data_IF_765670671147
#
_entry.id   IF_765670671147
#
_cell.length_a   1.000
_cell.length_b   1.000
_cell.length_c   1.000
_cell.angle_alpha   90.00
_cell.angle_beta   90.00
_cell.angle_gamma   90.00
#
_symmetry.space_group_name_H-M   'P 1'
#
loop_
_entity.id
_entity.type
_entity.pdbx_description
1 polymer ?
#
# COMPACT_ATOMS: atom_id res chain seq x y z
N UNK A 1 -17.37 0.30 6.07
CA UNK A 1 -16.03 -0.17 6.03
C UNK A 1 -14.76 1.17 5.89
N UNK A 2 -13.78 1.17 7.24
CA UNK A 2 -12.52 2.11 6.56
C UNK A 2 -11.74 1.29 5.36
N UNK A 3 -11.31 2.10 4.53
CA UNK A 3 -10.25 1.73 3.64
C UNK A 3 -9.00 2.77 3.31
N UNK A 4 -7.75 2.09 3.39
CA UNK A 4 -6.67 2.48 2.76
C UNK A 4 -6.21 2.42 1.67
N UNK A 5 -5.25 3.14 0.77
CA UNK A 5 -4.86 3.02 -0.59
C UNK A 5 -3.37 3.33 -0.28
N UNK A 6 -2.50 2.86 -0.92
CA UNK A 6 -1.01 2.97 -0.95
C UNK A 6 -0.90 3.02 -2.54
N UNK A 7 -0.75 4.21 -2.52
CA UNK A 7 -0.60 4.71 -4.26
C UNK A 7 1.09 4.53 -5.05
N UNK A 8 1.17 3.87 -5.85
CA UNK A 8 2.78 3.69 -5.81
C UNK A 8 2.74 4.36 -7.59
N UNK A 9 4.03 5.21 -8.15
CA UNK A 9 3.87 5.30 -9.24
C UNK A 9 5.23 4.70 -9.33
N UNK A 10 5.47 3.27 -10.48
CA UNK A 10 7.16 2.84 -10.03
C UNK A 10 7.89 3.01 -11.27
N UNK A 11 9.22 2.96 -11.03
CA UNK A 11 10.04 2.96 -12.48
C UNK A 11 10.27 1.47 -12.87
N UNK A 12 9.37 0.49 -12.41
CA UNK A 12 9.79 -1.19 -12.93
C UNK A 12 8.93 -1.26 -12.05
N UNK A 13 7.97 -1.63 -12.52
CA UNK A 13 7.06 -3.19 -11.46
C UNK A 13 7.66 -4.48 -11.00
N UNK A 14 8.41 -4.88 -12.12
CA UNK A 14 8.64 -6.27 -11.98
C UNK A 14 10.15 -5.91 -11.19
N UNK A 15 11.03 -5.52 -10.93
CA UNK A 15 11.71 -5.11 -10.06
C UNK A 15 10.96 -4.97 -8.90
N UNK A 16 10.06 -4.14 -8.33
CA UNK A 16 9.80 -3.71 -7.28
C UNK A 16 8.61 -4.69 -6.03
N UNK A 17 8.16 -6.16 -7.36
CA UNK A 17 7.30 -6.85 -7.16
C UNK A 17 7.58 -7.64 -5.62
N UNK A 18 8.96 -8.18 -5.83
CA UNK A 18 9.49 -8.96 -5.34
C UNK A 18 10.00 -8.08 -3.80
N UNK A 19 10.40 -7.11 -3.95
CA UNK A 19 9.88 -6.41 -2.51
C UNK A 19 9.02 -6.23 -1.81
N UNK A 20 7.88 -6.48 -2.48
CA UNK A 20 6.69 -5.98 -2.13
C UNK A 20 6.09 -7.68 -1.35
N UNK A 21 6.09 -8.37 -2.16
CA UNK A 21 6.01 -10.38 -1.68
C UNK A 21 6.76 -10.34 -0.05
N UNK A 22 7.91 -9.56 -0.31
CA UNK A 22 8.66 -10.29 0.88
C UNK A 22 8.37 -9.43 2.49
N UNK A 23 7.46 -8.47 2.36
CA UNK A 23 6.87 -6.97 2.79
C UNK A 23 5.96 -6.45 2.58
N UNK A 24 5.16 -8.10 3.08
CA UNK A 24 3.38 -8.35 2.43
C UNK A 24 2.57 -7.32 3.94
N UNK A 25 1.15 -7.05 3.17
CA UNK A 25 0.78 -6.49 4.18
C UNK A 25 0.25 -7.39 5.52
N UNK A 26 -0.28 -6.29 6.62
CA UNK A 26 -0.25 -7.34 7.91
C UNK A 26 -1.46 -8.46 7.74
N UNK A 27 -1.62 -9.41 8.45
CA UNK A 27 -2.96 -10.53 8.11
C UNK A 27 -3.93 -9.92 9.04
N UNK A 28 -4.33 -8.41 8.81
CA UNK A 28 -6.09 -8.07 9.40
C UNK A 28 -6.56 -7.01 7.94
N UNK A 29 -7.28 -7.33 7.62
CA UNK A 29 -8.12 -6.67 6.84
C UNK A 29 -8.05 -7.52 5.28
N UNK A 30 -8.80 -7.07 4.79
CA UNK A 30 -8.54 -7.73 3.03
C UNK A 30 -7.60 -6.79 1.76
N UNK A 31 -6.50 -7.21 1.45
CA UNK A 31 -5.63 -6.65 0.71
C UNK A 31 -5.90 -6.91 -0.69
N UNK A 32 -5.63 -6.11 -1.70
CA UNK A 32 -6.10 -6.18 -3.66
C UNK A 32 -4.92 -5.63 -3.95
N UNK A 33 -4.18 -6.11 -5.14
CA UNK A 33 -3.45 -5.19 -5.61
C UNK A 33 -3.88 -4.96 -6.73
N UNK A 34 -3.92 -3.45 -7.67
CA UNK A 34 -4.48 -3.49 -8.59
C UNK A 34 -3.45 -2.26 -9.57
N UNK A 35 -3.51 -3.00 -10.81
CA UNK A 35 -2.58 -2.64 -11.45
C UNK A 35 -2.83 -1.65 -12.84
N UNK A 36 -2.37 -0.37 -13.04
CA UNK A 36 -2.67 0.26 -14.26
C UNK A 36 -2.76 -0.60 -15.32
N UNK A 37 -3.82 -0.26 -16.15
CA UNK A 37 -4.35 -0.89 -17.48
C UNK A 37 -3.27 0.10 -18.62
N UNK A 38 -3.25 1.37 -18.66
CA UNK A 38 -2.95 2.04 -19.19
C UNK A 38 -1.13 2.49 -18.52
N UNK A 39 -0.80 2.28 -17.79
CA UNK A 39 0.81 2.69 -17.29
C UNK A 39 0.50 1.12 -15.93
N UNK A 40 1.63 0.52 -16.72
CA UNK A 40 1.67 -1.29 -15.73
C UNK A 40 2.44 -0.73 -14.10
N UNK A 41 3.17 0.15 -14.44
CA UNK A 41 4.09 1.30 -13.07
C UNK A 41 2.92 1.34 -12.34
N UNK A 42 1.93 1.92 -12.55
CA UNK A 42 1.04 2.66 -11.47
C UNK A 42 0.27 1.45 -10.84
N UNK A 43 0.39 1.08 -9.56
CA UNK A 43 0.23 0.34 -8.62
C UNK A 43 -0.69 0.66 -7.72
N UNK A 44 -2.07 0.72 -7.10
CA UNK A 44 -2.87 0.77 -5.87
C UNK A 44 -3.12 -0.53 -5.20
N UNK A 45 -2.66 -0.50 -3.92
CA UNK A 45 -2.41 -1.55 -3.03
C UNK A 45 -3.32 -1.09 -1.70
N UNK A 46 -5.02 -1.69 -2.04
CA UNK A 46 -6.11 -1.47 -1.42
C UNK A 46 -6.31 -2.50 -0.60
N UNK A 47 -6.79 -2.13 0.75
CA UNK A 47 -6.70 -2.83 2.33
C UNK A 47 -8.18 -2.26 2.79
N UNK A 48 -9.22 -2.92 2.93
CA UNK A 48 -10.34 -2.63 3.56
C UNK A 48 -10.07 -3.24 5.30
N UNK A 49 -11.12 -3.12 6.47
CA UNK A 49 -10.93 -3.76 7.13
C UNK A 49 -11.66 -2.87 7.96
N UNK A 50 -12.16 -3.32 9.72
CA UNK A 50 -12.73 -2.82 10.29
C UNK A 50 -12.47 -1.85 10.78
N UNK A 51 -13.62 -1.12 11.19
CA UNK A 51 -13.33 0.20 12.32
C UNK A 51 -11.90 -0.23 13.52
N UNK A 52 -12.16 -1.32 14.41
CA UNK A 52 -11.15 -2.04 15.01
C UNK A 52 -9.97 -2.09 14.91
N UNK A 53 -9.51 -2.49 13.71
CA UNK A 53 -8.37 -2.82 13.19
C UNK A 53 -7.20 -1.50 12.22
N UNK A 54 -7.88 -0.38 12.21
CA UNK A 54 -7.28 0.70 11.91
C UNK A 54 -5.84 1.49 12.50
N UNK A 55 -6.34 0.86 13.54
CA UNK A 55 -5.12 1.23 14.65
C UNK A 55 -3.81 0.29 14.42
N UNK A 56 -4.19 -1.25 14.41
CA UNK A 56 -3.37 -2.49 14.20
C UNK A 56 -2.52 -2.09 13.11
N UNK A 57 -3.44 -1.43 11.44
CA UNK A 57 -2.33 -1.51 10.91
C UNK A 57 -1.96 -0.05 10.46
N UNK A 58 -2.42 1.44 11.12
CA UNK A 58 -1.27 2.50 10.99
C UNK A 58 -0.15 2.09 11.93
N UNK A 59 -0.35 1.40 12.90
CA UNK A 59 0.77 1.24 13.80
C UNK A 59 2.14 -0.16 13.00
N UNK A 60 1.44 -0.59 11.63
CA UNK A 60 2.12 -1.52 11.49
C UNK A 60 3.02 -0.38 10.28
N UNK A 61 2.16 0.36 9.27
CA UNK A 61 3.20 1.14 8.81
C UNK A 61 3.32 2.21 9.03
N UNK A 62 3.79 2.39 10.72
CA UNK A 62 4.61 3.49 11.12
C UNK A 62 6.07 2.78 11.67
N UNK A 63 5.78 1.72 12.00
CA UNK A 63 7.13 0.68 12.51
C UNK A 63 8.48 1.24 12.19
N UNK A 64 9.22 0.69 12.49
CA UNK A 64 10.54 1.21 11.92
C UNK A 64 10.83 0.60 10.98
N UNK A 65 10.78 -0.93 10.95
CA UNK A 65 10.95 -2.05 9.56
C UNK A 65 10.00 -1.62 8.42
N UNK A 66 9.02 -1.13 8.13
CA UNK A 66 8.32 -0.48 7.64
C UNK A 66 8.42 0.68 6.79
N UNK A 67 9.28 1.63 7.51
CA UNK A 67 9.94 3.01 6.95
C UNK A 67 11.14 2.62 6.57
N UNK A 68 11.70 1.84 6.52
CA UNK A 68 13.17 1.16 5.69
C UNK A 68 12.72 0.63 4.73
N UNK A 69 11.38 -0.18 4.75
CA UNK A 69 11.00 -0.30 3.33
C UNK A 69 10.76 0.72 2.38
N UNK A 70 9.79 1.24 3.44
CA UNK A 70 9.04 2.42 2.54
C UNK A 70 10.36 3.03 1.81
N UNK A 71 11.91 3.11 2.17
CA UNK A 71 12.58 4.16 1.63
C UNK A 71 13.24 3.19 0.36
N UNK A 72 13.34 2.04 0.92
CA UNK A 72 13.62 1.02 -0.61
C UNK A 72 12.29 1.24 -1.91
N UNK A 73 11.35 1.42 -1.29
CA UNK A 73 10.73 1.45 -2.71
C UNK A 73 10.66 3.04 -2.65
N UNK A 74 10.36 3.90 -2.24
CA UNK A 74 10.46 5.21 -2.84
C UNK A 74 11.92 5.52 -3.91
N UNK A 75 12.90 4.26 -3.51
CA UNK A 75 13.86 4.69 -4.44
C UNK A 75 13.46 4.15 -5.82
N UNK A 76 12.63 3.17 -5.99
CA UNK A 76 12.10 2.16 -6.87
C UNK A 76 10.87 3.25 -7.82
N UNK A 77 10.91 4.41 -7.09
CA UNK A 77 9.38 5.06 -7.58
C UNK A 77 9.96 6.27 -8.21
N UNK A 78 8.48 7.22 -8.92
CA UNK A 78 9.03 8.29 -9.83
C UNK A 78 8.47 9.44 -8.64
N UNK A 79 7.51 8.67 -8.02
CA UNK A 79 7.42 10.42 -6.99
C UNK A 79 7.23 9.26 -5.41
N UNK A 80 7.45 9.45 -4.51
CA UNK A 80 7.17 9.04 -2.81
C UNK A 80 5.94 8.24 -2.72
N UNK A 81 5.32 7.44 -1.93
CA UNK A 81 4.71 6.58 -1.78
C UNK A 81 2.89 7.65 -1.26
N UNK A 82 2.32 7.50 -1.74
CA UNK A 82 1.04 8.67 -1.35
C UNK A 82 0.77 7.57 -0.51
N UNK A 83 0.17 7.62 0.80
CA UNK A 83 -1.17 6.74 1.41
C UNK A 83 -2.14 7.49 1.73
N UNK A 84 -3.25 7.02 1.88
CA UNK A 84 -4.58 7.99 1.87
C UNK A 84 -5.69 7.03 2.39
N UNK A 85 -6.41 7.28 3.20
CA UNK A 85 -7.64 6.93 4.41
C UNK A 85 -9.09 7.13 4.10
N UNK A 86 -9.75 6.41 3.17
CA UNK A 86 -10.61 6.78 2.80
C UNK A 86 -12.13 5.74 3.71
N UNK A 87 -13.39 6.30 4.07
CA UNK A 87 -14.64 5.99 4.28
C UNK A 87 -15.77 5.88 3.66
N UNK A 88 -15.72 4.68 3.52
CA UNK A 88 -17.50 4.17 2.55
C UNK A 88 -18.61 5.01 2.88
N UNK A 89 -18.99 5.59 1.83
CA UNK A 89 -20.41 6.15 2.20
C UNK A 89 -21.63 5.75 1.36
N UNK A 90 -22.27 5.60 1.97
CA UNK A 90 -24.38 5.28 1.51
C UNK A 90 -24.39 6.43 0.49
N UNK A 91 -24.73 5.91 -0.54
CA UNK A 91 -24.80 6.74 -1.90
C UNK A 91 -26.80 6.62 -2.32
#
# INVERSE_FOLDING_TARGET
>A
MPVTVAIHRLKDFDAWIDTFKENAPPPVGRWRMLRGTDDPNRVHIVGEMAASEVKTVKDFLASERMQDVFKRVNAMSTVPIEFIWLEEQTL
#
